data_IF_000987871903
#
_entry.id   IF_000987871903
#
_cell.length_a   1.000
_cell.length_b   1.000
_cell.length_c   1.000
_cell.angle_alpha   90.00
_cell.angle_beta   90.00
_cell.angle_gamma   90.00
#
_symmetry.space_group_name_H-M   'P 1'
#
loop_
_entity.id
_entity.type
_entity.pdbx_description
1 polymer ?
#
# COMPACT_ATOMS: atom_id res chain seq x y z
N UNK A 1 10.70 16.27 19.33
CA UNK A 1 11.22 16.50 18.45
C UNK A 1 11.40 14.67 17.32
N UNK A 2 10.26 14.46 17.06
CA UNK A 2 10.43 14.97 15.08
C UNK A 2 9.51 14.84 14.21
N UNK A 3 8.71 16.02 13.57
CA UNK A 3 8.97 16.29 12.28
C UNK A 3 8.30 15.30 11.31
N UNK A 4 6.62 15.59 11.56
CA UNK A 4 5.83 15.71 9.93
C UNK A 4 5.07 16.39 9.73
N UNK A 5 5.67 17.70 9.99
CA UNK A 5 5.26 18.79 9.24
C UNK A 5 5.29 18.87 7.51
N UNK A 6 4.74 17.58 7.07
CA UNK A 6 4.42 16.93 5.20
C UNK A 6 3.10 17.86 5.55
N UNK A 7 3.05 18.13 3.81
CA UNK A 7 1.57 18.98 3.87
C UNK A 7 0.86 17.75 3.62
N UNK A 8 -0.30 17.95 5.11
CA UNK A 8 -1.40 16.97 5.08
C UNK A 8 -2.36 17.64 4.54
N UNK A 9 -2.80 17.50 3.15
CA UNK A 9 -3.70 17.80 2.25
C UNK A 9 -5.01 16.30 2.44
N UNK A 10 -6.38 17.04 2.46
CA UNK A 10 -7.44 15.96 2.72
C UNK A 10 -8.12 16.02 1.04
N UNK A 11 -6.96 15.00 0.46
CA UNK A 11 -7.75 14.45 -0.94
C UNK A 11 -9.24 13.82 -1.11
N UNK A 12 -9.85 14.10 -1.36
CA UNK A 12 -11.81 13.47 -2.00
C UNK A 12 -10.76 11.58 -2.14
N UNK A 13 -11.99 10.95 -1.47
CA UNK A 13 -12.12 9.48 -1.90
C UNK A 13 -11.96 9.26 -3.58
N UNK A 14 -11.11 8.15 -3.52
CA UNK A 14 -10.44 7.89 -5.22
C UNK A 14 -9.48 7.93 -5.32
N UNK A 15 -9.42 7.63 -6.80
CA UNK A 15 -8.16 6.87 -7.35
C UNK A 15 -7.10 7.73 -7.82
N UNK A 16 -6.12 7.74 -7.11
CA UNK A 16 -5.15 8.24 -7.51
C UNK A 16 -3.44 7.92 -7.54
N UNK A 17 -2.57 8.31 -8.55
CA UNK A 17 -0.92 7.98 -8.84
C UNK A 17 -0.60 7.80 -7.45
N UNK A 18 0.35 7.41 -6.93
CA UNK A 18 1.40 7.18 -6.16
C UNK A 18 2.86 7.08 -6.36
N UNK A 19 3.61 7.40 -5.61
CA UNK A 19 5.28 7.44 -5.51
C UNK A 19 5.61 6.82 -4.36
N UNK A 20 6.14 6.29 -3.73
CA UNK A 20 7.08 5.47 -3.09
C UNK A 20 8.46 6.44 -2.91
N UNK A 21 8.43 7.25 -2.14
CA UNK A 21 9.78 8.43 -1.73
C UNK A 21 10.72 7.55 -0.43
N UNK A 22 10.60 6.71 0.02
CA UNK A 22 11.13 5.74 1.03
C UNK A 22 10.19 5.04 1.80
N UNK A 23 11.32 4.42 2.43
CA UNK A 23 10.62 3.21 3.49
C UNK A 23 11.70 3.05 4.49
N UNK A 24 11.16 3.26 6.00
CA UNK A 24 11.79 2.93 7.21
C UNK A 24 11.21 1.60 7.74
N UNK A 25 12.26 1.03 8.40
CA UNK A 25 12.12 -0.62 8.68
C UNK A 25 12.20 -0.11 10.13
N UNK A 26 10.93 -0.78 10.67
CA UNK A 26 10.77 -0.59 11.92
C UNK A 26 10.24 -2.33 12.58
N UNK A 27 10.21 -2.14 14.06
CA UNK A 27 9.47 -3.29 14.89
C UNK A 27 8.19 -3.37 15.21
N UNK A 28 7.24 -4.11 14.64
CA UNK A 28 5.95 -4.36 15.39
C UNK A 28 5.86 -4.94 16.46
N UNK A 29 5.76 -3.93 18.21
CA UNK A 29 5.78 -4.70 19.39
C UNK A 29 4.41 -5.82 19.68
N UNK A 30 3.86 -5.89 18.43
CA UNK A 30 2.87 -6.96 18.81
C UNK A 30 1.33 -6.23 18.97
N UNK A 31 0.38 -6.92 19.23
CA UNK A 31 -0.65 -6.82 19.17
C UNK A 31 -1.53 -8.18 20.22
N UNK A 32 -2.83 -8.09 20.39
CA UNK A 32 -3.74 -9.29 20.42
C UNK A 32 -4.31 -9.75 19.71
N UNK A 33 -4.30 -9.30 18.49
CA UNK A 33 -4.14 -10.03 17.29
C UNK A 33 -3.22 -10.72 16.56
N UNK A 34 -1.89 -10.25 16.83
CA UNK A 34 -0.71 -10.42 16.06
C UNK A 34 0.71 -10.55 17.28
N UNK A 35 1.24 -11.27 16.56
CA UNK A 35 2.28 -11.52 16.91
C UNK A 35 3.43 -10.20 17.27
N UNK A 36 4.80 -9.70 17.80
CA UNK A 36 5.87 -9.02 17.28
C UNK A 36 6.73 -9.72 15.74
N UNK A 37 6.59 -8.52 14.96
CA UNK A 37 7.32 -9.01 13.69
C UNK A 37 7.78 -7.84 12.99
N UNK A 38 8.96 -8.00 12.22
CA UNK A 38 9.39 -6.99 11.58
C UNK A 38 7.99 -5.93 10.93
N UNK A 39 8.22 -4.95 10.52
CA UNK A 39 7.62 -4.14 9.97
C UNK A 39 8.11 -3.03 8.80
N UNK A 40 7.87 -2.39 7.73
CA UNK A 40 8.07 -1.72 7.18
C UNK A 40 7.06 -0.64 6.77
N UNK A 41 7.05 0.79 7.23
CA UNK A 41 6.76 1.96 6.98
C UNK A 41 6.99 2.44 6.11
N UNK A 42 6.45 2.75 5.04
CA UNK A 42 6.09 3.48 3.36
C UNK A 42 5.62 4.81 3.33
N UNK A 43 6.44 5.63 3.30
CA UNK A 43 6.66 7.14 2.93
C UNK A 43 5.84 6.89 1.43
N UNK A 44 4.62 7.05 1.03
CA UNK A 44 4.02 7.05 -0.07
C UNK A 44 3.78 8.29 -0.05
N UNK A 45 4.28 9.20 -1.22
CA UNK A 45 3.82 10.11 -2.04
C UNK A 45 2.34 10.32 -3.17
N UNK A 46 1.07 10.62 -2.75
CA UNK A 46 0.52 10.33 -3.99
C UNK A 46 0.15 12.05 -4.42
N UNK A 47 0.15 12.19 -6.08
CA UNK A 47 -0.14 13.43 -6.69
C UNK A 47 -1.31 13.96 -6.94
N UNK A 48 -1.84 14.61 -7.01
CA UNK A 48 -3.36 14.71 -6.92
C UNK A 48 -3.47 16.27 -8.19
N UNK A 49 -4.69 16.92 -8.64
CA UNK A 49 -4.48 17.98 -9.17
C UNK A 49 -4.61 19.03 -8.36
N UNK A 50 -5.21 18.60 -7.28
CA UNK A 50 -5.30 19.56 -5.90
C UNK A 50 -4.29 19.76 -5.38
N UNK A 51 -3.34 19.37 -5.14
CA UNK A 51 -1.72 19.13 -4.62
C UNK A 51 -1.04 17.78 -4.31
N UNK A 52 0.14 17.85 -3.87
CA UNK A 52 1.17 16.49 -3.11
C UNK A 52 0.69 16.46 -1.60
N UNK A 53 0.02 15.52 -1.24
CA UNK A 53 0.50 14.59 -0.20
C UNK A 53 1.12 13.23 0.29
N UNK A 54 1.51 13.09 1.54
CA UNK A 54 2.36 12.20 1.91
C UNK A 54 0.92 11.33 2.53
N UNK A 55 1.18 10.27 2.75
CA UNK A 55 0.41 9.12 3.51
C UNK A 55 1.83 7.65 4.38
N UNK A 56 1.53 7.84 5.16
CA UNK A 56 2.37 6.79 5.68
C UNK A 56 1.24 5.12 5.82
N UNK A 57 2.31 4.46 4.99
CA UNK A 57 1.54 3.08 5.06
C UNK A 57 1.94 1.87 5.78
N UNK A 58 1.78 1.20 6.47
CA UNK A 58 2.51 -0.10 7.15
C UNK A 58 2.44 -1.06 6.58
N UNK A 59 3.56 -2.02 6.41
CA UNK A 59 3.22 -3.27 5.56
C UNK A 59 4.29 -4.35 7.14
N UNK A 60 3.18 -4.90 7.37
CA UNK A 60 3.94 -6.10 8.69
C UNK A 60 4.20 -7.05 7.63
N UNK A 61 5.87 -7.91 8.21
CA UNK A 61 6.64 -9.00 7.10
C UNK A 61 6.34 -9.94 7.94
N UNK A 62 4.64 -10.69 8.10
CA UNK A 62 4.32 -11.73 8.39
C UNK A 62 3.31 -12.09 8.04
N UNK A 63 3.30 -13.70 7.90
CA UNK A 63 2.58 -14.57 6.75
C UNK A 63 1.37 -14.26 6.75
N UNK A 64 0.71 -14.29 7.98
CA UNK A 64 -0.80 -13.76 7.96
C UNK A 64 -1.53 -11.80 6.84
N UNK A 65 -0.29 -11.27 6.85
CA UNK A 65 -0.52 -10.62 5.90
C UNK A 65 0.18 -10.61 4.43
N UNK A 66 1.04 -11.76 4.60
CA UNK A 66 1.29 -12.10 3.16
C UNK A 66 0.80 -11.46 1.95
N UNK A 67 -0.88 -11.35 1.92
CA UNK A 67 -1.78 -10.97 0.50
C UNK A 67 -1.33 -9.50 0.64
N UNK A 68 -1.46 -9.05 1.35
CA UNK A 68 -1.01 -7.09 1.97
C UNK A 68 0.11 -6.96 0.91
N UNK A 69 0.88 -7.80 1.63
CA UNK A 69 2.67 -7.51 0.33
C UNK A 69 2.58 -7.79 -0.75
N UNK A 70 1.83 -8.85 -0.79
CA UNK A 70 1.40 -9.12 -2.65
C UNK A 70 0.93 -8.04 -3.19
N UNK A 71 0.09 -7.54 -2.97
CA UNK A 71 -1.20 -6.28 -3.35
C UNK A 71 -0.14 -5.13 -3.62
N UNK A 72 0.74 -4.93 -2.19
CA UNK A 72 1.51 -3.50 -2.59
C UNK A 72 2.79 -4.24 -3.98
N UNK A 73 3.46 -5.45 -3.15
CA UNK A 73 4.21 -5.59 -4.49
C UNK A 73 3.83 -5.55 -5.87
N UNK A 74 2.50 -6.30 -6.31
CA UNK A 74 1.57 -6.19 -7.35
C UNK A 74 1.52 -4.72 -7.57
N UNK A 75 1.20 -3.80 -7.08
CA UNK A 75 0.72 -2.35 -7.67
C UNK A 75 1.91 -1.58 -8.24
N UNK A 76 2.67 -1.68 -7.46
CA UNK A 76 4.05 -1.27 -8.38
C UNK A 76 5.09 -2.24 -9.14
N UNK A 77 4.32 -3.16 -9.82
CA UNK A 77 4.80 -3.85 -10.94
C UNK A 77 5.70 -4.50 -10.44
N UNK A 78 6.23 -4.92 -9.21
CA UNK A 78 7.39 -6.10 -9.27
C UNK A 78 7.20 -7.35 -9.27
N UNK A 79 5.74 -7.34 -9.19
CA UNK A 79 5.30 -8.61 -8.81
C UNK A 79 4.17 -8.91 -9.71
N UNK A 80 4.57 -10.04 -10.48
CA UNK A 80 3.69 -10.68 -12.19
C UNK A 80 2.67 -11.81 -11.27
N UNK A 81 1.64 -12.21 -12.06
CA UNK A 81 1.08 -13.06 -11.91
C UNK A 81 1.69 -14.55 -12.42
N UNK A 82 2.03 -15.61 -11.23
CA UNK A 82 2.65 -16.85 -11.94
C UNK A 82 3.80 -16.68 -11.15
N UNK A 83 4.47 -15.77 -10.77
CA UNK A 83 5.82 -15.08 -10.46
C UNK A 83 6.16 -15.50 -8.68
N UNK A 84 7.17 -16.38 -8.57
CA UNK A 84 7.11 -15.81 -6.58
C UNK A 84 7.57 -14.71 -6.41
N UNK A 85 6.81 -14.60 -5.79
CA UNK A 85 7.09 -13.11 -4.71
C UNK A 85 8.34 -12.79 -4.08
N UNK A 86 9.18 -11.80 -4.97
CA UNK A 86 10.52 -11.56 -4.62
C UNK A 86 10.22 -10.07 -3.62
N UNK A 87 10.27 -9.64 -2.74
CA UNK A 87 10.53 -8.62 -1.87
C UNK A 87 11.65 -8.11 -2.57
N UNK A 88 11.80 -7.15 -3.52
CA UNK A 88 12.89 -6.38 -3.81
C UNK A 88 12.53 -4.98 -3.07
N UNK A 89 13.12 -4.77 -1.85
CA UNK A 89 12.84 -3.72 -1.25
C UNK A 89 14.07 -2.50 -1.64
N UNK A 90 15.14 -3.05 -2.24
CA UNK A 90 16.07 -1.86 -2.98
C UNK A 90 15.38 -1.57 -4.10
N UNK A 91 14.25 -1.63 -5.08
CA UNK A 91 13.62 -1.48 -5.96
C UNK A 91 12.10 -0.37 -5.48
N UNK A 92 12.15 -0.62 -4.09
CA UNK A 92 10.88 0.03 -3.17
C UNK A 92 10.45 1.48 -3.70
N UNK A 93 12.01 2.18 -3.22
CA UNK A 93 11.81 3.89 -3.16
C UNK A 93 11.72 4.01 -4.93
N UNK A 94 11.46 5.28 -4.95
CA UNK A 94 11.02 5.17 -6.68
C UNK A 94 9.90 4.77 -7.71
N UNK A 95 9.44 3.38 -6.57
CA UNK A 95 8.41 2.77 -7.71
C UNK A 95 7.26 3.54 -7.25
N UNK A 96 6.12 3.57 -8.58
CA UNK A 96 5.10 4.20 -8.46
C UNK A 96 4.03 3.21 -8.89
N UNK A 97 2.64 3.57 -8.67
CA UNK A 97 1.27 2.61 -8.73
C UNK A 97 -0.07 3.45 -8.65
N UNK A 98 -0.92 2.87 -8.49
CA UNK A 98 -2.62 2.90 -8.54
C UNK A 98 -3.05 2.84 -7.13
N UNK A 99 -3.23 3.69 -5.97
CA UNK A 99 -4.35 3.39 -5.02
C UNK A 99 -5.41 3.80 -4.71
N UNK A 100 -6.04 3.52 -4.14
CA UNK A 100 -7.70 4.07 -3.78
C UNK A 100 -7.76 4.67 -2.84
N UNK A 101 -7.21 5.53 -2.20
CA UNK A 101 -7.75 6.91 -1.27
C UNK A 101 -8.89 6.74 -0.62
N UNK A 102 -8.94 6.57 0.50
CA UNK A 102 -10.33 7.34 1.01
C UNK A 102 -9.66 7.58 2.94
N UNK A 103 -10.73 8.20 3.78
CA UNK A 103 -10.72 8.72 4.50
C UNK A 103 -11.06 7.79 5.68
N UNK A 104 -9.80 7.76 6.89
CA UNK A 104 -10.12 7.19 8.06
C UNK A 104 -10.44 8.35 8.90
N UNK A 105 -11.52 8.70 9.94
CA UNK A 105 -11.72 9.13 11.24
C UNK A 105 -10.81 8.30 12.36
N UNK A 106 -10.17 8.90 13.00
CA UNK A 106 -9.29 8.71 14.00
C UNK A 106 -9.47 9.84 15.15
N UNK A 107 -9.78 10.01 16.74
CA UNK A 107 -9.96 10.54 17.49
C UNK A 107 -10.58 12.06 16.89
N UNK A 108 -11.98 11.83 16.19
CA UNK A 108 -12.68 13.39 15.50
C UNK A 108 -12.22 13.54 14.43
N UNK A 109 -10.70 13.44 13.98
CA UNK A 109 -9.70 14.00 12.95
C UNK A 109 -9.76 13.19 11.84
N UNK A 110 -10.02 13.53 10.12
CA UNK A 110 -9.87 12.91 10.01
C UNK A 110 -8.59 12.75 8.87
N UNK A 111 -8.20 11.73 8.28
CA UNK A 111 -6.92 11.33 8.08
C UNK A 111 -6.94 10.40 6.73
N UNK A 112 -6.02 10.90 5.87
CA UNK A 112 -5.98 10.07 4.42
C UNK A 112 -5.56 8.88 4.43
N UNK A 113 -5.96 7.72 4.10
CA UNK A 113 -5.48 5.97 4.04
C UNK A 113 -5.77 5.63 3.18
N UNK A 114 -4.25 4.93 2.33
CA UNK A 114 -4.37 4.20 1.32
C UNK A 114 -5.73 2.84 1.48
N UNK A 115 -6.81 2.70 1.06
CA UNK A 115 -7.93 1.55 1.23
C UNK A 115 -7.71 0.42 0.09
N UNK A 116 -6.58 0.24 -0.77
CA UNK A 116 -6.84 -0.79 -1.74
C UNK A 116 -5.13 -0.17 -2.31
N UNK A 117 -4.54 -0.79 -3.05
CA UNK A 117 -3.41 -1.00 -3.85
C UNK A 117 -4.02 -1.27 -4.97
N UNK A 118 -4.15 -1.03 -6.07
CA UNK A 118 -4.51 -1.32 -7.57
C UNK A 118 -2.92 -2.27 -8.36
N UNK A 119 -3.54 -3.42 -8.58
CA UNK A 119 -2.08 -4.21 -9.54
C UNK A 119 -1.97 -3.06 -10.56
N UNK A 120 -0.79 -3.06 -11.18
CA UNK A 120 0.16 -2.33 -12.24
C UNK A 120 -0.28 -2.97 -13.36
N UNK A 121 -0.79 -2.31 -14.57
CA UNK A 121 -1.67 -2.69 -15.70
C UNK A 121 -0.21 -3.85 -16.46
N UNK A 122 -0.37 -5.34 -16.07
CA UNK A 122 0.25 -5.74 -17.20
C UNK A 122 0.29 -5.30 -18.11
N UNK A 123 1.36 -5.23 -19.35
CA UNK A 123 1.48 -5.01 -20.66
C UNK A 123 0.81 -6.37 -21.11
N UNK A 124 -0.24 -6.16 -21.23
CA UNK A 124 -1.29 -7.37 -21.99
C UNK A 124 -2.20 -8.49 -21.48
N UNK A 125 -2.51 -7.62 -19.99
CA UNK A 125 -3.49 -8.30 -19.90
C UNK A 125 -4.83 -7.68 -19.33
N UNK A 126 -6.19 -8.12 -20.35
CA UNK A 126 -7.19 -7.95 -19.72
C UNK A 126 -7.79 -7.66 -17.87
N UNK A 127 -8.29 -7.00 -17.23
CA UNK A 127 -8.72 -7.18 -16.25
C UNK A 127 -9.23 -8.50 -15.53
N UNK A 128 -9.51 -9.76 -15.87
CA UNK A 128 -9.83 -11.18 -14.59
C UNK A 128 -9.97 -10.60 -13.41
N UNK A 129 -11.12 -10.37 -13.59
CA UNK A 129 -11.95 -10.50 -11.74
C UNK A 129 -12.01 -11.64 -11.45
N UNK A 130 -11.51 -12.09 -10.36
CA UNK A 130 -11.52 -12.76 -9.62
C UNK A 130 -12.65 -13.84 -9.74
N UNK A 131 -12.02 -15.06 -10.56
CA UNK A 131 -12.33 -16.88 -10.55
C UNK A 131 -12.68 -17.04 -8.97
N UNK A 132 -14.01 -16.92 -8.17
CA UNK A 132 -14.50 -17.52 -7.33
C UNK A 132 -15.12 -19.02 -7.43
N UNK A 133 -14.29 -20.23 -7.57
CA UNK A 133 -14.96 -21.51 -7.72
C UNK A 133 -15.53 -21.75 -6.65
N UNK A 134 -17.11 -21.29 -6.09
CA UNK A 134 -18.02 -22.74 -5.50
C UNK A 134 -18.29 -24.12 -5.91
N UNK A 135 -18.16 -24.62 -5.49
CA UNK A 135 -17.75 -26.35 -5.70
C UNK A 135 -19.48 -27.02 -6.25
N UNK A 136 -19.06 -27.92 -6.99
CA UNK A 136 -19.63 -28.79 -7.36
C UNK A 136 -21.21 -28.95 -6.63
N UNK A 137 -22.04 -29.36 -7.64
CA UNK A 137 -23.03 -30.27 -7.50
C UNK A 137 -23.51 -31.34 -8.33
#
# INVERSE_FOLDING_TARGET
MTEDAREFILLPDGDYEFVVESFERQHFSGSEKMPACPKAILNIRILAPEGITYVKHQLLLHSRVQYRLSEFFTSIGQKKKGQPMRMNWSAVPGAHGRCKLGHRLYEGNTYNEIKQFYPAPEPGQTPNGNQYTPGAF
#
